data_IF_944221893360
#
_entry.id   IF_944221893360
#
_cell.length_a   1.000
_cell.length_b   1.000
_cell.length_c   1.000
_cell.angle_alpha   90.00
_cell.angle_beta   90.00
_cell.angle_gamma   90.00
#
_symmetry.space_group_name_H-M   'P 1'
#
loop_
_entity.id
_entity.type
_entity.pdbx_description
1 polymer ?
#
# COMPACT_ATOMS: atom_id res chain seq x y z
N UNK A 1 -1.42 -25.85 -32.84
CA UNK A 1 -2.58 -24.82 -31.84
C UNK A 1 -1.67 -24.45 -30.55
N UNK A 2 -1.09 -22.79 -30.41
CA UNK A 2 0.02 -22.75 -28.84
C UNK A 2 -1.60 -21.93 -28.43
N UNK A 3 -1.73 -22.80 -26.98
CA UNK A 3 -2.96 -22.25 -26.26
C UNK A 3 -1.86 -21.05 -25.50
N UNK A 4 -2.52 -20.03 -25.67
CA UNK A 4 -2.11 -18.37 -24.81
C UNK A 4 -2.41 -18.64 -23.43
N UNK A 5 -1.24 -18.40 -23.08
CA UNK A 5 -1.00 -18.24 -21.26
C UNK A 5 -2.66 -17.44 -20.68
N UNK A 6 -3.20 -18.09 -20.12
CA UNK A 6 -4.55 -17.26 -19.02
C UNK A 6 -3.44 -16.67 -18.22
N UNK A 7 -3.53 -15.24 -18.28
CA UNK A 7 -3.27 -14.44 -17.33
C UNK A 7 -3.80 -14.88 -15.96
N UNK A 8 -4.30 -15.08 -14.87
CA UNK A 8 -4.81 -15.26 -13.89
C UNK A 8 -4.94 -13.56 -13.14
N UNK A 9 -5.81 -13.35 -13.37
CA UNK A 9 -6.55 -12.15 -12.52
C UNK A 9 -5.80 -11.74 -11.29
N UNK A 10 -4.68 -11.25 -11.01
CA UNK A 10 -4.29 -11.08 -9.67
C UNK A 10 -4.91 -9.61 -8.85
N UNK A 11 -5.20 -10.22 -7.44
CA UNK A 11 -6.25 -9.37 -6.93
C UNK A 11 -5.58 -8.17 -6.49
N UNK A 12 -6.04 -7.14 -6.71
CA UNK A 12 -5.74 -6.11 -6.57
C UNK A 12 -5.18 -5.88 -4.46
N UNK A 13 -3.99 -4.63 -4.43
CA UNK A 13 -3.63 -4.55 -2.46
C UNK A 13 -4.14 -3.00 -2.53
N UNK A 14 -4.26 -2.59 -1.63
CA UNK A 14 -4.97 -1.36 -0.64
C UNK A 14 -4.17 -0.88 0.09
N UNK A 15 -3.29 0.25 -0.26
CA UNK A 15 -2.28 1.21 0.20
C UNK A 15 -3.22 2.10 1.33
N UNK A 16 -3.49 2.41 2.43
CA UNK A 16 -3.93 3.76 3.11
C UNK A 16 -2.71 4.57 3.21
N UNK A 17 -3.39 5.72 3.70
CA UNK A 17 -2.01 7.13 4.20
C UNK A 17 -3.10 7.51 5.27
N UNK A 18 -2.01 7.37 6.37
CA UNK A 18 -2.76 8.00 7.39
C UNK A 18 -2.25 9.68 7.52
N UNK A 19 -3.28 10.58 7.96
CA UNK A 19 -2.68 11.99 7.74
C UNK A 19 -2.83 12.62 9.22
N UNK A 20 -1.35 12.92 9.77
CA UNK A 20 -1.24 13.47 11.22
C UNK A 20 -2.07 14.64 11.71
N UNK A 21 -2.34 15.05 10.84
CA UNK A 21 -3.54 16.15 11.63
C UNK A 21 -5.18 16.45 11.00
N UNK A 22 -5.75 16.34 12.30
CA UNK A 22 -7.09 16.33 12.37
C UNK A 22 -8.31 16.82 11.19
N UNK A 23 -7.44 17.47 10.24
CA UNK A 23 -8.50 18.47 9.01
C UNK A 23 -7.94 18.16 7.90
N UNK A 24 -6.94 16.86 7.53
CA UNK A 24 -6.74 16.37 6.16
C UNK A 24 -6.73 15.19 5.96
N UNK A 25 -7.96 14.60 5.24
CA UNK A 25 -8.61 13.76 4.75
C UNK A 25 -7.57 12.56 4.87
N UNK A 26 -7.50 11.47 5.26
CA UNK A 26 -6.87 10.38 4.68
C UNK A 26 -7.43 9.79 3.34
N UNK A 27 -5.65 10.05 2.95
CA UNK A 27 -5.64 9.39 1.79
C UNK A 27 -5.51 7.74 1.11
N UNK A 28 -6.15 7.69 0.38
CA UNK A 28 -6.53 5.67 0.20
C UNK A 28 -5.30 5.99 -1.33
N UNK A 29 -4.51 4.97 -1.33
CA UNK A 29 -3.71 4.46 -2.81
C UNK A 29 -4.04 3.45 -3.06
N UNK A 30 -4.79 2.70 -4.16
CA UNK A 30 -4.63 1.56 -4.11
C UNK A 30 -3.81 1.06 -5.11
N UNK A 31 -2.90 0.23 -4.74
CA UNK A 31 -1.99 -0.14 -5.62
C UNK A 31 -2.38 -1.22 -6.23
N UNK A 32 -2.41 -2.03 -7.25
CA UNK A 32 -2.63 -3.15 -7.87
C UNK A 32 -1.17 -3.71 -7.77
N UNK A 33 -0.54 -3.79 -7.19
CA UNK A 33 0.82 -4.85 -7.03
C UNK A 33 0.04 -6.20 -6.72
N UNK A 34 1.06 -7.49 -7.25
CA UNK A 34 0.68 -8.75 -7.12
C UNK A 34 1.50 -9.35 -6.31
N UNK A 35 2.21 -8.59 -5.68
CA UNK A 35 3.23 -8.97 -4.78
C UNK A 35 3.28 -7.83 -3.38
N UNK A 36 2.69 -9.04 -2.04
CA UNK A 36 3.22 -8.22 -1.20
C UNK A 36 4.22 -7.66 -0.38
N UNK A 37 5.02 -8.24 -0.81
CA UNK A 37 6.40 -7.43 -0.54
C UNK A 37 7.05 -6.18 -1.46
N UNK A 38 6.53 -6.24 -2.42
CA UNK A 38 6.61 -5.64 -3.33
C UNK A 38 5.81 -4.08 -2.49
N UNK A 39 4.04 -4.37 -2.40
CA UNK A 39 3.18 -3.06 -1.73
C UNK A 39 4.41 -2.77 -0.41
N UNK A 40 4.55 -3.64 0.59
CA UNK A 40 5.70 -3.16 1.72
C UNK A 40 6.98 -2.40 1.51
N UNK A 41 7.74 -2.58 0.28
CA UNK A 41 8.67 -1.62 -0.20
C UNK A 41 8.31 -0.47 -0.49
N UNK A 42 6.68 -0.54 -1.38
CA UNK A 42 6.48 0.97 -1.40
C UNK A 42 6.20 2.02 -0.68
N UNK A 43 5.35 1.32 0.27
CA UNK A 43 4.94 1.65 1.52
C UNK A 43 6.06 2.74 2.27
N UNK A 44 7.08 1.78 2.24
CA UNK A 44 7.96 2.03 2.90
C UNK A 44 8.32 3.65 2.28
N UNK A 45 8.92 3.75 1.22
CA UNK A 45 9.60 4.70 0.83
C UNK A 45 8.48 6.02 0.60
N UNK A 46 6.63 5.34 0.60
CA UNK A 46 6.24 6.64 0.27
C UNK A 46 6.17 7.27 1.95
N UNK A 47 6.03 6.45 2.96
CA UNK A 47 6.27 7.09 4.23
C UNK A 47 7.43 7.82 4.17
N UNK A 48 8.68 7.48 3.57
CA UNK A 48 9.44 8.18 3.73
C UNK A 48 9.89 9.06 3.29
N UNK A 49 8.70 9.13 2.00
CA UNK A 49 8.70 10.42 1.31
C UNK A 49 7.98 11.68 1.77
N UNK A 50 6.86 11.37 2.37
CA UNK A 50 5.79 11.93 3.19
C UNK A 50 6.16 12.17 4.07
N UNK A 51 6.79 11.80 5.19
CA UNK A 51 6.63 11.90 6.44
C UNK A 51 5.45 11.40 7.35
N UNK A 52 5.26 10.22 6.55
CA UNK A 52 3.59 10.19 7.48
C UNK A 52 4.06 8.53 7.36
N UNK A 53 2.76 7.86 8.54
CA UNK A 53 2.65 6.77 8.60
C UNK A 53 1.29 6.17 7.69
N UNK A 54 2.16 4.91 6.69
CA UNK A 54 1.18 4.08 5.82
C UNK A 54 1.03 2.73 6.53
N UNK A 55 -0.66 2.66 6.56
CA UNK A 55 -1.07 1.02 6.57
C UNK A 55 -1.65 0.29 5.23
N UNK A 56 -0.89 -0.63 5.00
CA UNK A 56 -0.85 -1.95 3.74
C UNK A 56 -1.93 -2.49 4.66
N UNK A 57 -2.86 -2.71 3.30
CA UNK A 57 -4.23 -3.86 3.62
C UNK A 57 -4.22 -4.79 2.22
N UNK A 58 -4.71 -5.81 2.90
CA UNK A 58 -4.63 -6.51 1.68
C UNK A 58 -6.26 -6.36 0.52
N UNK A 59 -6.58 -7.01 -0.54
CA UNK A 59 -7.73 -6.95 -0.81
C UNK A 59 -9.21 -7.13 -0.16
N UNK A 60 -9.10 -7.78 0.74
CA UNK A 60 -10.04 -8.06 2.14
C UNK A 60 -10.06 -6.83 2.62
N UNK A 61 -8.89 -5.64 2.86
CA UNK A 61 -8.93 -4.24 3.63
C UNK A 61 -8.33 -5.17 4.92
N UNK A 62 -8.22 -6.16 5.06
CA UNK A 62 -7.56 -6.27 6.51
C UNK A 62 -5.69 -5.82 6.29
N UNK A 63 -5.74 -5.45 7.37
CA UNK A 63 -4.20 -4.72 7.93
C UNK A 63 -3.37 -5.83 7.77
N UNK A 64 -2.45 -5.42 6.90
CA UNK A 64 -1.24 -6.35 6.75
C UNK A 64 -0.53 -6.32 7.31
N UNK A 65 0.17 -4.50 7.84
CA UNK A 65 1.15 -4.06 8.41
C UNK A 65 1.38 -2.71 8.66
N UNK A 66 1.69 -1.71 9.64
CA UNK A 66 1.54 -0.31 9.69
C UNK A 66 2.77 -0.15 9.62
N UNK A 67 3.29 0.88 8.57
CA UNK A 67 4.60 1.60 8.73
C UNK A 67 4.36 3.27 9.31
N UNK A 68 5.18 3.07 10.81
CA UNK A 68 5.14 4.69 11.17
C UNK A 68 5.52 5.83 10.51
N UNK A 69 5.61 6.67 10.54
CA UNK A 69 5.99 8.02 10.25
C UNK A 69 7.65 8.30 10.46
N UNK A 70 8.20 8.52 9.84
CA UNK A 70 9.53 8.27 9.97
C UNK A 70 9.77 9.25 11.13
N UNK A 71 10.66 8.87 12.25
CA UNK A 71 11.08 10.23 13.40
C UNK A 71 11.83 11.28 12.56
N UNK A 72 11.11 12.22 12.56
CA UNK A 72 12.13 13.71 12.13
C UNK A 72 13.45 13.60 13.17
N UNK A 73 14.89 13.46 12.76
CA UNK A 73 15.39 14.03 13.69
C UNK A 73 15.67 15.09 13.39
#
# INVERSE_FOLDING_TARGET
MRGRPKRTKSQPVVIEIASPTALQRDGLIVLDLEDQEAAVKMAHKIAGATGRAVTVRDHDMVEIETIPAPKTQ
#
